data_IF_801419502636
#
_entry.id   IF_801419502636
#
_cell.length_a   1.000
_cell.length_b   1.000
_cell.length_c   1.000
_cell.angle_alpha   90.00
_cell.angle_beta   90.00
_cell.angle_gamma   90.00
#
_symmetry.space_group_name_H-M   'P 1'
#
loop_
_entity.id
_entity.type
_entity.pdbx_description
1 polymer ?
#
# COMPACT_ATOMS: atom_id res chain seq x y z
N UNK A 1 -15.81 43.59 26.51
CA UNK A 1 -16.35 42.81 25.34
C UNK A 1 -15.27 41.87 25.27
N UNK A 2 -16.24 40.39 24.69
CA UNK A 2 -15.11 39.23 24.30
C UNK A 2 -14.70 39.19 23.33
N UNK A 3 -12.87 39.28 23.28
CA UNK A 3 -11.95 39.48 21.81
C UNK A 3 -12.37 37.31 20.92
N UNK A 4 -13.13 37.85 19.57
CA UNK A 4 -13.29 36.70 19.22
C UNK A 4 -12.09 35.84 18.55
N UNK A 5 -11.72 35.44 18.53
CA UNK A 5 -10.33 34.18 17.60
C UNK A 5 -10.54 34.60 16.94
N UNK A 6 -9.26 34.75 16.23
CA UNK A 6 -9.28 34.20 14.34
C UNK A 6 -9.36 32.37 14.31
N UNK A 7 -9.94 32.42 13.10
CA UNK A 7 -9.87 30.79 12.70
C UNK A 7 -9.31 30.82 11.12
N UNK A 8 -7.95 29.68 11.19
CA UNK A 8 -7.02 29.71 10.28
C UNK A 8 -6.86 28.28 9.67
N UNK A 9 -7.67 28.59 8.44
CA UNK A 9 -7.49 26.96 7.68
C UNK A 9 -6.18 26.77 6.61
N UNK A 10 -5.48 25.76 7.80
CA UNK A 10 -4.04 25.15 7.14
C UNK A 10 -4.27 23.75 6.45
N UNK A 11 -3.67 23.29 4.95
CA UNK A 11 -4.18 22.19 4.42
C UNK A 11 -2.66 21.89 4.52
N UNK A 12 -2.38 20.56 4.82
CA UNK A 12 -1.16 19.89 4.45
C UNK A 12 -1.34 19.37 3.51
N UNK A 13 -0.55 19.51 2.78
CA UNK A 13 -0.10 18.44 0.82
C UNK A 13 1.14 17.68 1.06
N UNK A 14 0.82 16.51 0.92
CA UNK A 14 1.87 15.07 1.09
C UNK A 14 1.58 14.58 -0.02
N UNK A 15 1.45 15.42 -1.50
CA UNK A 15 2.01 14.68 -2.81
C UNK A 15 3.05 14.70 -3.08
N UNK A 16 3.74 13.96 -3.66
CA UNK A 16 5.19 13.52 -4.16
C UNK A 16 5.26 13.90 -5.39
N UNK A 17 3.92 13.83 -6.44
CA UNK A 17 4.61 13.78 -8.00
C UNK A 17 4.29 14.91 -8.38
N UNK A 18 3.51 15.74 -7.81
CA UNK A 18 3.30 17.07 -8.33
C UNK A 18 2.84 18.23 -7.02
N UNK A 19 3.09 19.46 -7.32
CA UNK A 19 2.88 20.43 -6.55
C UNK A 19 1.50 20.45 -6.40
N UNK A 20 0.47 21.19 -5.40
CA UNK A 20 -0.38 21.65 -5.40
C UNK A 20 -1.02 22.45 -6.25
N UNK A 21 -2.13 22.25 -7.32
CA UNK A 21 -2.26 22.82 -8.13
C UNK A 21 -4.34 23.80 -8.00
N UNK A 22 -4.78 23.66 -7.22
CA UNK A 22 -6.23 23.43 -6.93
C UNK A 22 -6.20 25.22 -6.35
N UNK A 23 -7.27 25.74 -6.71
CA UNK A 23 -7.19 27.15 -6.31
C UNK A 23 -7.71 27.00 -4.42
N UNK A 24 -6.74 28.50 -4.00
CA UNK A 24 -6.34 28.66 -2.17
C UNK A 24 -7.37 29.05 -1.72
N UNK A 25 -8.73 29.94 -2.81
CA UNK A 25 -9.46 30.82 -2.63
C UNK A 25 -10.81 30.38 -2.55
N UNK A 26 -11.92 30.89 -1.81
CA UNK A 26 -13.23 30.04 -2.49
C UNK A 26 -13.92 31.45 -3.40
N UNK A 27 -13.59 32.57 -3.08
CA UNK A 27 -14.05 33.51 -4.72
C UNK A 27 -13.50 33.57 -5.68
N UNK A 28 -11.88 32.56 -6.00
CA UNK A 28 -11.66 32.01 -7.24
C UNK A 28 -12.47 30.94 -7.66
N UNK A 29 -13.63 30.58 -7.19
CA UNK A 29 -14.35 29.44 -7.53
C UNK A 29 -15.75 30.14 -7.77
N UNK A 30 -15.80 30.77 -7.30
CA UNK A 30 -17.38 31.65 -7.54
C UNK A 30 -17.28 32.86 -9.11
N UNK A 31 -18.72 32.48 -9.77
CA UNK A 31 -18.84 33.40 -10.74
C UNK A 31 -19.62 34.91 -10.48
N UNK A 32 -18.75 35.69 -10.10
CA UNK A 32 -19.05 36.99 -9.81
C UNK A 32 -19.62 37.82 -10.87
N UNK A 33 -20.45 38.53 -10.65
CA UNK A 33 -21.35 39.79 -11.41
C UNK A 33 -20.06 41.11 -11.61
N UNK A 34 -20.31 41.36 -12.88
CA UNK A 34 -19.07 42.49 -12.96
C UNK A 34 -19.76 43.44 -12.36
N UNK A 35 -18.77 44.12 -11.05
CA UNK A 35 -18.86 45.46 -9.86
C UNK A 35 -19.45 44.78 -8.75
N UNK A 36 -19.48 43.30 -8.69
CA UNK A 36 -20.04 43.44 -7.49
C UNK A 36 -18.75 42.77 -6.69
N UNK A 37 -17.80 42.29 -7.09
CA UNK A 37 -16.23 41.71 -6.71
C UNK A 37 -15.53 42.23 -5.48
N UNK A 38 -16.53 43.45 -4.93
CA UNK A 38 -15.44 44.00 -3.39
C UNK A 38 -16.97 43.96 -2.40
N UNK A 39 -18.11 42.82 -2.96
CA UNK A 39 -19.15 42.91 -1.87
C UNK A 39 -18.86 41.42 -1.46
N UNK A 40 -18.05 40.88 -2.02
CA UNK A 40 -18.11 39.46 -1.54
C UNK A 40 -16.48 39.42 -1.14
N UNK A 41 -16.52 38.85 0.44
CA UNK A 41 -15.78 38.15 1.25
C UNK A 41 -15.03 37.02 0.49
N UNK A 42 -13.60 37.19 0.62
CA UNK A 42 -12.61 36.03 0.50
C UNK A 42 -12.23 35.36 1.39
N UNK A 43 -12.08 34.00 1.27
CA UNK A 43 -11.26 33.32 2.21
C UNK A 43 -10.65 32.32 1.98
N UNK A 44 -9.74 32.13 2.23
CA UNK A 44 -8.32 31.79 1.64
C UNK A 44 -7.77 30.87 2.73
N UNK A 45 -7.31 29.78 2.15
CA UNK A 45 -6.28 28.17 2.73
C UNK A 45 -4.91 28.63 2.72
N UNK A 46 -3.91 28.23 3.93
CA UNK A 46 -2.47 27.90 3.77
C UNK A 46 -2.32 26.86 3.46
N UNK A 47 -1.66 26.52 2.17
CA UNK A 47 -1.10 25.47 1.54
C UNK A 47 0.50 24.94 1.94
N UNK A 48 0.80 23.87 3.00
CA UNK A 48 2.06 23.26 3.08
C UNK A 48 1.97 22.59 2.39
N UNK A 49 3.33 22.66 0.97
CA UNK A 49 3.17 21.37 0.52
C UNK A 49 4.50 20.22 1.02
N UNK A 50 4.42 19.52 1.96
CA UNK A 50 5.06 18.88 2.76
C UNK A 50 6.47 18.20 1.99
N UNK A 51 5.63 17.50 1.29
CA UNK A 51 6.86 16.53 0.16
C UNK A 51 7.94 17.49 -0.32
N UNK A 52 7.45 18.80 -0.19
CA UNK A 52 8.70 19.82 -1.31
C UNK A 52 9.02 20.91 -0.27
N UNK A 53 9.25 20.58 1.15
CA UNK A 53 9.76 21.41 2.03
C UNK A 53 11.18 21.54 1.76
N UNK A 54 11.96 22.46 2.16
CA UNK A 54 13.44 22.79 2.00
C UNK A 54 14.01 22.26 3.77
N UNK A 55 15.30 21.52 3.66
CA UNK A 55 15.85 21.26 5.13
C UNK A 55 15.76 22.41 5.60
N UNK A 56 16.32 23.52 5.74
CA UNK A 56 15.59 24.94 6.65
C UNK A 56 14.32 24.94 6.99
N UNK A 57 13.34 24.69 6.27
CA UNK A 57 12.07 24.12 6.79
C UNK A 57 11.70 23.24 7.30
N UNK A 58 12.39 21.87 7.35
CA UNK A 58 11.63 20.59 8.22
C UNK A 58 12.94 21.08 9.10
N UNK A 59 13.90 21.46 9.85
CA UNK A 59 14.34 21.64 10.76
C UNK A 59 13.85 22.95 11.85
N UNK A 60 12.93 23.43 11.10
CA UNK A 60 12.27 24.33 12.24
C UNK A 60 10.35 23.83 12.74
N UNK A 61 11.39 22.42 12.47
CA UNK A 61 9.48 21.77 13.39
C UNK A 61 10.26 20.74 14.58
N UNK A 62 9.95 21.20 15.57
CA UNK A 62 10.24 20.61 16.71
C UNK A 62 9.41 19.50 17.47
N UNK A 63 8.79 19.19 16.62
CA UNK A 63 8.06 17.43 17.14
C UNK A 63 8.90 16.15 16.34
N UNK A 64 8.01 15.14 16.44
CA UNK A 64 8.35 14.12 15.45
C UNK A 64 7.52 14.05 13.82
N UNK A 65 6.81 15.62 13.82
CA UNK A 65 6.32 15.77 12.70
C UNK A 65 7.99 16.26 11.71
N UNK A 66 8.55 16.39 12.03
CA UNK A 66 10.19 16.97 11.41
C UNK A 66 10.74 15.46 10.48
N UNK A 67 10.64 14.35 11.29
CA UNK A 67 10.81 13.04 10.79
C UNK A 67 10.05 12.61 9.81
N UNK A 68 8.72 12.92 9.69
CA UNK A 68 7.47 12.59 8.81
C UNK A 68 7.92 13.21 7.62
N UNK A 69 7.99 14.60 7.96
CA UNK A 69 8.00 15.60 6.74
C UNK A 69 9.49 14.96 5.66
N UNK A 70 10.51 14.79 7.02
CA UNK A 70 11.64 14.44 6.37
C UNK A 70 11.73 12.69 5.00
N UNK A 71 10.70 11.76 5.94
CA UNK A 71 10.94 11.11 5.12
C UNK A 71 9.35 11.33 3.67
N UNK A 72 8.78 12.15 3.59
CA UNK A 72 8.28 12.76 2.32
C UNK A 72 8.89 13.30 1.58
N UNK A 73 9.67 14.38 2.07
CA UNK A 73 11.17 14.74 0.87
C UNK A 73 11.62 14.08 0.42
N UNK A 74 12.36 12.78 1.32
CA UNK A 74 13.27 12.20 0.65
C UNK A 74 12.46 10.95 -0.38
N UNK A 75 11.50 10.69 -0.50
CA UNK A 75 10.18 10.02 -0.68
C UNK A 75 9.75 10.36 -2.20
N UNK A 76 10.23 11.85 -2.17
CA UNK A 76 9.78 12.64 -3.39
C UNK A 76 10.99 12.56 -4.88
N UNK A 77 12.24 12.49 -3.62
CA UNK A 77 13.74 12.57 -4.42
C UNK A 77 13.90 11.30 -4.99
N UNK A 78 13.47 10.46 -4.19
CA UNK A 78 13.65 8.71 -4.38
C UNK A 78 12.62 8.29 -4.49
N UNK A 79 11.92 7.52 -4.92
CA UNK A 79 10.63 6.68 -5.15
C UNK A 79 10.83 5.60 -4.26
N UNK A 80 12.40 4.48 -4.51
CA UNK A 80 12.74 3.58 -3.86
C UNK A 80 13.36 4.08 -2.24
N UNK A 81 13.44 5.06 -1.86
CA UNK A 81 13.71 5.94 -0.74
C UNK A 81 13.42 4.52 0.32
N UNK A 82 14.50 4.06 1.13
CA UNK A 82 14.33 3.39 2.54
C UNK A 82 14.59 4.70 3.55
N UNK A 83 13.47 4.31 4.42
CA UNK A 83 13.73 5.46 5.67
C UNK A 83 15.15 5.01 6.01
N UNK A 84 15.94 6.20 6.69
CA UNK A 84 17.43 5.71 7.47
C UNK A 84 17.43 6.93 8.57
N UNK A 85 16.38 7.37 9.18
CA UNK A 85 16.80 8.23 10.01
C UNK A 85 16.96 7.84 11.20
N UNK A 86 17.55 7.92 12.59
CA UNK A 86 17.99 7.50 13.48
C UNK A 86 17.20 7.84 14.76
N UNK A 87 16.51 8.93 14.15
CA UNK A 87 16.20 9.80 15.53
C UNK A 87 14.97 9.11 16.24
N UNK A 88 14.59 9.28 17.53
CA UNK A 88 13.68 9.05 17.90
C UNK A 88 12.53 9.51 17.91
N UNK A 89 11.69 8.26 17.76
CA UNK A 89 10.31 9.34 17.56
C UNK A 89 9.53 9.42 19.48
N UNK A 90 9.19 10.38 19.77
CA UNK A 90 8.44 9.85 20.96
C UNK A 90 6.69 9.99 20.80
N UNK A 91 6.61 10.45 19.62
CA UNK A 91 4.84 9.35 19.80
C UNK A 91 4.60 8.70 18.66
N UNK A 92 4.93 7.63 18.73
CA UNK A 92 5.34 6.28 17.89
C UNK A 92 4.06 6.35 16.97
N UNK A 93 2.84 6.14 17.74
CA UNK A 93 1.66 5.79 17.33
C UNK A 93 0.92 6.48 15.87
N UNK A 94 1.00 8.01 16.61
CA UNK A 94 0.73 9.28 15.90
C UNK A 94 1.45 9.14 14.32
N UNK A 95 2.75 8.58 14.61
CA UNK A 95 3.63 8.98 13.52
C UNK A 95 3.11 7.91 12.51
N UNK A 96 3.30 6.49 13.00
CA UNK A 96 2.88 4.92 12.10
C UNK A 96 1.52 5.29 11.61
N UNK A 97 0.52 5.87 12.46
CA UNK A 97 -1.01 6.28 11.68
C UNK A 97 -1.02 7.67 10.80
N UNK A 98 0.00 7.92 11.00
CA UNK A 98 -0.09 9.37 10.08
C UNK A 98 0.64 9.00 8.40
N UNK A 99 1.70 8.10 8.77
CA UNK A 99 2.42 7.19 7.36
C UNK A 99 1.83 6.42 6.80
N UNK A 100 0.49 5.41 7.39
CA UNK A 100 -0.62 4.84 6.92
C UNK A 100 -1.17 5.55 6.42
N UNK A 101 -1.93 7.23 6.49
CA UNK A 101 -3.38 7.27 6.43
C UNK A 101 -2.03 8.16 4.74
N UNK A 102 -1.18 8.41 4.75
CA UNK A 102 -0.16 9.23 3.97
C UNK A 102 -0.16 8.21 2.69
N UNK A 103 0.58 7.58 2.91
CA UNK A 103 0.90 6.47 2.00
C UNK A 103 0.31 5.67 1.29
N UNK A 104 -1.06 5.10 2.35
CA UNK A 104 -2.01 4.26 1.86
C UNK A 104 -1.04 2.92 2.28
N UNK A 105 0.07 2.69 2.99
CA UNK A 105 0.69 1.56 3.12
C UNK A 105 0.34 0.44 4.21
N UNK A 106 -0.72 -0.30 4.31
CA UNK A 106 -1.57 -1.24 5.45
C UNK A 106 -0.41 -1.50 6.40
N UNK A 107 0.71 -1.76 5.76
CA UNK A 107 2.26 -2.48 6.98
C UNK A 107 2.04 -1.34 7.93
N UNK A 108 2.34 -0.41 7.93
CA UNK A 108 2.43 0.78 9.13
C UNK A 108 0.92 0.20 10.03
N UNK A 109 -0.09 -0.11 9.25
CA UNK A 109 -1.34 -0.61 10.31
C UNK A 109 -0.56 -2.17 11.50
N UNK A 110 0.09 -2.64 10.95
CA UNK A 110 0.60 -4.08 10.93
C UNK A 110 1.40 -3.63 12.71
N UNK A 111 2.30 -2.70 12.44
CA UNK A 111 3.49 -2.58 13.04
C UNK A 111 2.77 -1.79 14.79
N UNK A 112 1.15 -0.93 14.93
CA UNK A 112 0.93 -1.11 15.81
C UNK A 112 0.35 -1.70 16.93
N UNK A 113 0.43 -3.47 16.63
CA UNK A 113 0.35 -4.65 17.53
C UNK A 113 1.96 -4.27 18.10
N UNK A 114 2.84 -4.17 18.10
CA UNK A 114 4.43 -4.15 18.27
C UNK A 114 4.84 -3.10 18.17
N UNK A 115 3.99 -2.04 18.53
CA UNK A 115 4.76 -0.60 18.46
C UNK A 115 6.07 -0.24 19.62
N UNK A 116 6.13 -1.27 20.56
CA UNK A 116 7.41 -1.10 21.84
C UNK A 116 8.56 -1.72 21.02
N UNK A 117 8.78 -1.78 19.53
CA UNK A 117 9.75 -2.29 18.89
C UNK A 117 10.09 -1.50 18.30
N UNK A 118 9.44 -0.11 17.81
CA UNK A 118 9.69 0.73 16.92
C UNK A 118 9.89 1.71 17.73
N UNK A 119 11.60 2.42 17.30
CA UNK A 119 12.09 3.82 18.09
C UNK A 119 12.08 4.82 17.01
N UNK A 120 12.35 4.54 16.14
CA UNK A 120 12.80 5.49 14.91
C UNK A 120 12.52 4.70 13.50
N UNK A 121 12.57 5.78 12.50
CA UNK A 121 12.59 5.36 11.32
C UNK A 121 13.06 4.38 10.22
N UNK A 122 14.35 3.83 11.09
CA UNK A 122 15.43 3.01 10.73
C UNK A 122 14.82 1.46 11.18
N UNK A 123 14.34 1.85 12.60
CA UNK A 123 13.33 0.49 12.67
C UNK A 123 11.72 -0.15 11.84
N UNK A 124 11.42 0.98 11.41
CA UNK A 124 9.92 0.80 10.54
C UNK A 124 10.88 0.17 9.39
N UNK A 125 11.91 0.72 8.72
CA UNK A 125 12.52 0.03 7.30
C UNK A 125 12.82 -1.46 7.90
N UNK A 126 13.66 -1.46 9.02
CA UNK A 126 13.91 -3.23 9.13
C UNK A 126 12.16 -3.91 8.75
N UNK A 127 11.09 -3.11 9.37
CA UNK A 127 10.23 -4.19 9.70
C UNK A 127 9.40 -4.71 8.42
N UNK A 128 9.14 -2.75 7.73
CA UNK A 128 8.62 -3.13 6.08
C UNK A 128 9.73 -4.46 5.60
N UNK A 129 10.35 -4.08 5.59
CA UNK A 129 12.00 -5.55 4.96
C UNK A 129 11.00 -6.66 5.74
N UNK A 130 11.32 -6.93 6.72
CA UNK A 130 11.11 -8.39 7.54
C UNK A 130 9.44 -8.89 7.24
N UNK A 131 8.57 -7.88 6.89
CA UNK A 131 7.56 -8.12 6.69
C UNK A 131 7.26 -8.35 5.20
N UNK A 132 8.43 -7.94 3.79
CA UNK A 132 8.52 -7.95 2.78
C UNK A 132 8.92 -9.42 2.28
N UNK A 133 9.83 -9.91 3.61
CA UNK A 133 10.38 -10.97 3.11
C UNK A 133 9.18 -12.16 3.31
N UNK A 134 8.64 -12.15 4.82
CA UNK A 134 8.00 -12.89 5.31
C UNK A 134 6.92 -13.26 4.02
N UNK A 135 6.14 -12.23 3.56
CA UNK A 135 4.98 -12.45 2.31
C UNK A 135 5.56 -12.97 1.11
N UNK A 136 6.94 -12.80 0.47
CA UNK A 136 7.47 -12.85 -0.41
C UNK A 136 7.74 -14.69 -0.38
N UNK A 137 8.02 -15.37 0.68
CA UNK A 137 7.93 -16.74 1.18
C UNK A 137 7.00 -17.12 1.33
N UNK A 138 5.69 -16.57 1.92
CA UNK A 138 4.55 -17.00 1.78
C UNK A 138 3.84 -17.54 0.16
N UNK A 139 3.92 -16.05 -0.69
CA UNK A 139 3.57 -16.46 -1.79
C UNK A 139 4.27 -17.33 -2.66
N UNK A 140 5.84 -17.80 -2.17
CA UNK A 140 6.65 -18.66 -2.93
C UNK A 140 6.35 -20.22 -2.61
N UNK A 141 5.65 -20.03 -1.56
CA UNK A 141 5.22 -21.47 -1.26
C UNK A 141 4.24 -22.16 -1.65
N UNK A 142 3.07 -21.05 -1.42
CA UNK A 142 1.40 -21.43 -2.54
C UNK A 142 1.99 -21.55 -3.83
N UNK A 143 2.55 -20.74 -4.59
CA UNK A 143 2.68 -20.86 -5.79
C UNK A 143 3.40 -22.44 -6.23
N UNK A 144 4.66 -22.56 -5.29
CA UNK A 144 5.31 -23.92 -5.53
C UNK A 144 4.33 -24.92 -5.03
N UNK A 145 3.11 -24.90 -4.23
CA UNK A 145 2.59 -25.73 -3.93
C UNK A 145 2.14 -26.19 -5.53
N UNK A 146 1.00 -25.03 -5.69
CA UNK A 146 0.10 -25.34 -6.59
C UNK A 146 0.54 -25.68 -8.30
N UNK A 147 2.36 -25.08 -8.39
CA UNK A 147 2.81 -25.79 -9.49
C UNK A 147 2.93 -27.57 -9.31
N UNK A 148 3.50 -28.05 -7.84
CA UNK A 148 3.24 -29.28 -7.57
C UNK A 148 2.24 -30.11 -7.90
N UNK A 149 1.18 -29.66 -7.14
CA UNK A 149 0.02 -30.43 -7.89
C UNK A 149 -0.34 -30.44 -9.27
N UNK A 150 -0.15 -29.38 -10.34
CA UNK A 150 -0.71 -29.47 -11.16
C UNK A 150 0.66 -30.57 -11.95
N UNK A 151 1.73 -30.62 -11.91
CA UNK A 151 2.94 -31.21 -12.43
C UNK A 151 2.57 -33.03 -11.44
N UNK A 152 1.81 -33.12 -10.66
CA UNK A 152 1.78 -34.57 -10.37
C UNK A 152 0.25 -34.71 -11.19
N UNK A 153 -1.06 -33.72 -10.76
CA UNK A 153 -2.06 -34.57 -11.37
C UNK A 153 -1.89 -34.81 -13.11
N UNK A 154 -1.23 -33.84 -13.69
CA UNK A 154 -0.36 -34.37 -15.60
C UNK A 154 0.48 -35.39 -15.56
N UNK A 155 1.37 -36.08 -14.39
CA UNK A 155 2.06 -36.94 -14.33
C UNK A 155 1.11 -38.23 -14.25
N UNK A 156 -0.07 -38.10 -13.30
CA UNK A 156 -0.56 -39.54 -12.97
C UNK A 156 -1.63 -39.58 -14.37
N UNK A 157 -1.94 -38.59 -14.63
CA UNK A 157 -2.80 -38.61 -16.13
C UNK A 157 -1.59 -39.24 -17.37
N UNK A 158 -0.55 -38.77 -17.55
CA UNK A 158 0.06 -39.31 -18.84
C UNK A 158 0.02 -41.01 -18.60
N UNK A 159 0.45 -41.35 -17.30
CA UNK A 159 0.46 -42.79 -16.93
C UNK A 159 -0.90 -43.82 -17.20
N UNK A 160 -1.80 -43.05 -17.49
CA UNK A 160 -2.91 -43.52 -17.81
C UNK A 160 -3.61 -43.18 -19.25
N UNK A 161 -2.60 -42.81 -20.66
CA UNK A 161 -2.61 -42.49 -21.58
C UNK A 161 -2.71 -41.03 -22.18
N UNK A 162 -2.63 -39.79 -20.98
CA UNK A 162 -2.58 -38.41 -21.30
C UNK A 162 -3.82 -37.75 -21.52
N UNK A 163 -3.40 -36.45 -21.72
CA UNK A 163 -4.68 -35.54 -21.30
C UNK A 163 -4.63 -34.93 -22.61
N UNK A 164 -6.36 -34.49 -23.34
CA UNK A 164 -6.08 -33.49 -23.99
C UNK A 164 -5.33 -31.88 -23.93
N UNK A 165 -5.13 -31.42 -24.96
CA UNK A 165 -4.75 -29.74 -24.69
C UNK A 165 -5.47 -29.08 -23.38
N UNK A 166 -6.73 -29.26 -23.90
CA UNK A 166 -8.15 -28.51 -23.08
C UNK A 166 -8.11 -28.78 -21.67
N UNK A 167 -7.48 -29.98 -21.52
CA UNK A 167 -7.89 -30.27 -19.81
C UNK A 167 -6.28 -30.41 -19.26
N UNK A 168 -5.45 -30.37 -20.11
CA UNK A 168 -4.25 -29.87 -19.57
C UNK A 168 -4.15 -28.48 -18.87
N UNK A 169 -4.76 -27.31 -20.10
CA UNK A 169 -5.00 -26.24 -19.86
C UNK A 169 -5.92 -25.46 -18.67
N UNK A 170 -7.15 -26.35 -18.25
CA UNK A 170 -7.89 -26.45 -17.05
C UNK A 170 -7.02 -26.30 -16.00
N UNK A 171 -6.29 -27.62 -16.48
CA UNK A 171 -5.55 -28.19 -15.10
C UNK A 171 -4.63 -26.62 -14.20
N UNK A 172 -3.70 -26.26 -15.26
CA UNK A 172 -2.46 -25.95 -15.16
C UNK A 172 -3.16 -23.82 -15.38
N UNK A 173 -4.35 -23.58 -15.45
CA UNK A 173 -4.85 -22.32 -15.37
C UNK A 173 -5.11 -22.55 -13.96
N UNK A 174 -5.65 -23.42 -12.85
CA UNK A 174 -6.53 -23.21 -11.68
C UNK A 174 -5.93 -23.00 -10.91
N UNK A 175 -6.63 -21.89 -10.28
CA UNK A 175 -5.73 -20.63 -9.11
C UNK A 175 -5.94 -21.37 -7.92
N UNK A 176 -7.16 -22.53 -7.71
CA UNK A 176 -7.62 -22.93 -6.36
C UNK A 176 -6.68 -24.52 -6.11
N UNK A 177 -5.88 -23.73 -4.89
CA UNK A 177 -4.93 -25.65 -4.89
C UNK A 177 -6.05 -26.30 -4.11
N UNK A 178 -6.99 -25.99 -2.99
CA UNK A 178 -7.78 -27.07 -2.56
C UNK A 178 -8.41 -27.91 -3.70
N UNK A 179 -9.08 -27.32 -4.44
CA UNK A 179 -9.61 -28.40 -6.08
C UNK A 179 -8.37 -28.98 -6.51
N UNK A 180 -7.15 -28.51 -6.57
CA UNK A 180 -6.32 -29.12 -7.21
C UNK A 180 -5.98 -30.49 -6.67
N UNK A 181 -5.98 -30.29 -5.24
CA UNK A 181 -5.86 -31.57 -4.12
C UNK A 181 -7.01 -32.19 -4.19
N UNK A 182 -8.46 -31.67 -4.65
CA UNK A 182 -9.72 -33.03 -4.84
C UNK A 182 -9.89 -33.54 -6.11
N UNK A 183 -8.76 -32.46 -7.79
CA UNK A 183 -8.58 -33.21 -8.61
C UNK A 183 -7.41 -34.27 -8.81
N UNK A 184 -6.41 -33.82 -8.06
CA UNK A 184 -5.18 -35.04 -7.72
C UNK A 184 -5.93 -36.50 -7.28
N UNK A 185 -6.78 -36.49 -5.70
CA UNK A 185 -7.41 -37.69 -5.45
C UNK A 185 -7.98 -37.93 -6.67
N UNK A 186 -9.20 -37.44 -7.27
CA UNK A 186 -9.79 -37.97 -8.50
C UNK A 186 -8.76 -38.81 -9.77
N UNK A 187 -8.03 -37.95 -10.28
CA UNK A 187 -7.27 -38.44 -10.88
C UNK A 187 -6.76 -39.79 -10.59
N UNK A 188 -5.92 -39.88 -9.08
CA UNK A 188 -5.37 -41.30 -9.08
C UNK A 188 -6.23 -42.53 -8.95
N UNK A 189 -7.87 -41.99 -8.30
CA UNK A 189 -8.77 -43.24 -8.45
C UNK A 189 -9.01 -43.40 -9.56
N UNK A 190 -9.35 -42.70 -10.95
CA UNK A 190 -9.86 -42.82 -12.40
C UNK A 190 -8.70 -43.90 -12.63
N UNK A 191 -9.83 -45.09 -13.43
CA UNK A 191 -8.97 -46.02 -14.12
C UNK A 191 -8.71 -45.28 -15.47
N UNK A 192 -9.28 -44.22 -16.31
CA UNK A 192 -9.18 -44.36 -17.35
C UNK A 192 -8.69 -42.56 -16.92
N UNK A 193 -8.27 -41.38 -18.25
CA UNK A 193 -8.59 -40.39 -18.60
C UNK A 193 -9.84 -39.63 -18.32
N UNK A 194 -10.62 -40.59 -19.58
CA UNK A 194 -12.23 -40.02 -19.50
C UNK A 194 -12.86 -40.04 -18.54
N UNK A 195 -12.47 -41.29 -17.24
CA UNK A 195 -13.51 -41.11 -15.91
C UNK A 195 -12.50 -40.16 -15.11
N UNK A 196 -11.99 -39.65 -15.32
CA UNK A 196 -11.29 -38.50 -14.75
C UNK A 196 -11.99 -37.14 -15.62
N UNK A 197 -12.09 -36.87 -16.61
CA UNK A 197 -12.56 -35.85 -17.33
C UNK A 197 -14.22 -35.78 -17.08
N UNK A 198 -15.27 -36.71 -17.18
CA UNK A 198 -16.10 -36.75 -16.70
C UNK A 198 -16.16 -36.31 -14.89
N UNK A 199 -15.11 -36.10 -14.16
CA UNK A 199 -15.22 -36.44 -12.76
C UNK A 199 -14.68 -34.72 -11.99
N UNK A 200 -14.46 -33.64 -13.82
CA UNK A 200 -14.17 -32.59 -13.68
C UNK A 200 -14.73 -31.00 -13.35
N UNK A 201 -16.23 -31.98 -13.99
CA UNK A 201 -17.60 -31.54 -14.09
C UNK A 201 -18.07 -31.46 -12.73
#
# INVERSE_FOLDING_TARGET
>A
RKKILPVVTIVLYFGTDRHWNSKKNIKSLMEIPEGLDKFVNDYSMQVFEIAWLTEEEIERFQSDFRIVANFFVKKRKNKDYIPDDPTEIQHVDEALKLLQVMTGDDRYKEMFKKKKEVHSMCDVAERLEKMGIAKGIELGREEQKKASRVEFILRVLEMKGGVDEKTRKRIEEEPDVDLLDIWFTKALKANTVQEFEQALD
#
